data_IF_843138786646
#
_entry.id   IF_843138786646
#
_cell.length_a   1.000
_cell.length_b   1.000
_cell.length_c   1.000
_cell.angle_alpha   90.00
_cell.angle_beta   90.00
_cell.angle_gamma   90.00
#
_symmetry.space_group_name_H-M   'P 1'
#
loop_
_entity.id
_entity.type
_entity.pdbx_description
1 polymer ?
#
# COMPACT_ATOMS: atom_id res chain seq x y z
N UNK A 1 0.22 1.71 26.53
CA UNK A 1 0.12 0.91 25.15
C UNK A 1 1.58 0.50 24.59
N UNK A 2 2.15 -0.97 24.73
CA UNK A 2 3.46 -0.92 24.44
C UNK A 2 4.08 -0.72 22.74
N UNK A 3 5.04 0.12 22.44
CA UNK A 3 5.47 0.19 21.01
C UNK A 3 5.44 -1.42 20.79
N UNK A 4 4.94 -1.37 19.58
CA UNK A 4 4.63 -2.78 18.29
C UNK A 4 6.54 -2.45 17.81
N UNK A 5 7.00 -3.44 18.45
CA UNK A 5 8.44 -3.83 18.35
C UNK A 5 8.14 -3.90 16.61
N UNK A 6 8.10 -3.71 15.96
CA UNK A 6 8.13 -3.42 14.07
C UNK A 6 9.25 -3.28 13.68
N UNK A 7 10.07 -4.64 13.87
CA UNK A 7 11.42 -4.01 12.47
C UNK A 7 11.39 -3.46 11.30
N UNK A 8 12.05 -2.62 10.54
CA UNK A 8 11.67 -1.30 8.95
C UNK A 8 13.10 -1.28 8.86
N UNK A 9 13.83 -2.31 8.40
CA UNK A 9 14.88 -2.33 8.05
C UNK A 9 15.03 -1.92 6.62
N UNK A 10 14.33 -2.22 5.73
CA UNK A 10 13.74 -2.32 4.36
C UNK A 10 12.00 -1.31 4.20
N UNK A 11 11.70 -0.53 3.55
CA UNK A 11 10.50 -0.28 2.88
C UNK A 11 10.62 -0.59 1.47
N UNK A 12 10.48 -1.41 0.44
CA UNK A 12 10.15 -1.63 -0.94
C UNK A 12 8.85 -1.01 -1.45
N UNK A 13 9.52 -0.42 -2.51
CA UNK A 13 8.41 0.23 -3.07
C UNK A 13 7.95 -0.69 -4.86
N UNK A 14 6.14 -0.35 -4.07
CA UNK A 14 5.79 -1.08 -5.62
C UNK A 14 4.60 -0.14 -6.41
N UNK A 15 4.77 -0.34 -7.72
CA UNK A 15 3.47 0.43 -7.81
C UNK A 15 2.07 -0.19 -7.72
N UNK A 16 0.87 1.08 -7.51
CA UNK A 16 -0.74 0.16 -7.11
C UNK A 16 -0.87 -0.20 -8.22
N UNK A 17 -1.03 0.33 -9.24
CA UNK A 17 -0.79 -0.47 -10.66
C UNK A 17 -0.59 -1.78 -10.84
N UNK A 18 0.59 -2.36 -10.70
CA UNK A 18 1.27 -3.59 -10.83
C UNK A 18 0.96 -4.76 -9.92
N UNK A 19 -0.28 -5.47 -9.56
CA UNK A 19 -0.69 -6.26 -9.28
C UNK A 19 0.06 -7.64 -9.15
N UNK A 20 0.26 -8.27 -10.49
CA UNK A 20 1.61 -8.89 -10.28
C UNK A 20 2.66 -8.99 -9.36
N UNK A 21 3.47 -7.69 -9.44
CA UNK A 21 4.26 -7.47 -8.96
C UNK A 21 4.23 -6.90 -7.43
N UNK A 22 2.78 -6.86 -6.57
CA UNK A 22 2.24 -6.85 -5.26
C UNK A 22 2.91 -8.28 -5.13
N UNK A 23 2.04 -9.61 -5.62
CA UNK A 23 2.00 -10.63 -5.04
C UNK A 23 2.96 -11.67 -4.97
N UNK A 24 4.30 -11.18 -6.42
CA UNK A 24 5.67 -11.72 -5.72
C UNK A 24 6.16 -11.21 -4.81
N UNK A 25 5.97 -10.01 -4.04
CA UNK A 25 6.86 -9.45 -3.04
C UNK A 25 6.30 -10.31 -1.81
N UNK A 26 5.30 -11.36 -1.69
CA UNK A 26 4.86 -12.40 -0.80
C UNK A 26 6.10 -13.51 -0.68
N UNK A 27 7.01 -13.55 -1.69
CA UNK A 27 8.08 -14.41 -1.75
C UNK A 27 9.12 -14.00 -1.54
N UNK A 28 9.25 -12.53 -1.30
CA UNK A 28 10.27 -12.05 -1.07
C UNK A 28 11.37 -11.76 0.95
N UNK A 29 12.26 -12.73 0.54
CA UNK A 29 12.76 -12.83 1.70
C UNK A 29 13.38 -11.76 2.41
N UNK A 30 12.71 -11.79 3.64
CA UNK A 30 12.74 -10.72 4.35
C UNK A 30 12.65 -9.31 4.43
N UNK A 31 11.36 -9.15 3.50
CA UNK A 31 10.68 -7.76 3.76
C UNK A 31 10.02 -7.60 4.70
N UNK A 32 10.15 -6.46 5.03
CA UNK A 32 9.83 -5.81 6.49
C UNK A 32 8.68 -4.74 6.14
N UNK A 33 8.52 -4.06 5.00
CA UNK A 33 8.08 -3.21 4.76
C UNK A 33 7.70 -3.08 3.40
N UNK A 34 6.33 -2.93 2.88
CA UNK A 34 5.87 -2.73 1.43
C UNK A 34 5.05 -0.92 1.37
N UNK A 35 5.28 -0.35 0.43
CA UNK A 35 4.75 1.16 0.02
C UNK A 35 4.05 0.91 -1.16
N UNK A 36 2.93 0.97 -1.09
CA UNK A 36 2.34 1.08 -2.34
C UNK A 36 2.02 2.25 -3.12
N UNK A 37 2.14 2.79 -4.12
CA UNK A 37 2.83 4.04 -4.71
C UNK A 37 1.31 4.71 -5.31
N UNK A 38 0.84 5.27 -4.86
CA UNK A 38 -0.52 5.81 -5.68
C UNK A 38 -0.22 7.28 -6.54
N UNK A 39 1.08 7.64 -6.31
CA UNK A 39 1.56 9.26 -6.49
C UNK A 39 1.82 9.08 -8.34
N UNK A 40 3.70 9.49 -8.23
CA UNK A 40 4.02 9.97 -9.16
C UNK A 40 3.98 8.60 -10.77
N UNK A 41 4.16 7.49 -10.16
CA UNK A 41 4.38 6.24 -11.00
C UNK A 41 2.83 5.79 -11.36
N UNK A 42 1.91 6.23 -11.08
CA UNK A 42 0.53 6.03 -11.40
C UNK A 42 -0.01 6.91 -12.18
N UNK A 43 -0.30 6.84 -13.50
CA UNK A 43 -0.80 7.74 -14.38
C UNK A 43 -2.04 7.82 -13.72
N UNK A 44 -2.57 9.36 -14.61
CA UNK A 44 -3.82 9.92 -13.78
C UNK A 44 -5.10 9.08 -14.16
N UNK A 45 -4.96 8.66 -15.04
CA UNK A 45 -6.42 7.51 -16.21
C UNK A 45 -6.41 6.01 -15.23
N UNK A 46 -5.32 5.64 -14.27
CA UNK A 46 -5.18 4.69 -13.62
C UNK A 46 -5.25 5.06 -12.07
N UNK A 47 -5.63 6.07 -11.83
CA UNK A 47 -5.82 6.76 -10.15
C UNK A 47 -6.36 5.69 -9.45
N UNK A 48 -7.77 5.55 -10.23
CA UNK A 48 -8.74 4.88 -9.27
C UNK A 48 -8.51 2.84 -9.49
N UNK A 49 -8.11 2.68 -10.49
CA UNK A 49 -8.06 1.52 -10.53
C UNK A 49 -6.84 0.83 -9.37
N UNK A 50 -6.16 1.63 -9.32
CA UNK A 50 -4.92 1.46 -8.33
C UNK A 50 -5.17 1.35 -7.02
N UNK A 51 -6.01 2.57 -6.78
CA UNK A 51 -6.87 2.48 -5.36
C UNK A 51 -7.46 1.46 -4.46
N UNK A 52 -8.24 0.89 -5.36
CA UNK A 52 -9.19 0.06 -5.82
C UNK A 52 -8.32 -1.36 -5.22
N UNK A 53 -7.28 -1.43 -6.28
CA UNK A 53 -6.24 -2.86 -6.28
C UNK A 53 -5.37 -2.72 -4.89
N UNK A 54 -4.93 -2.01 -4.30
CA UNK A 54 -4.39 -1.25 -3.22
C UNK A 54 -5.76 -1.60 -2.53
N UNK A 55 -6.60 -1.24 -1.69
CA UNK A 55 -7.61 -1.42 -1.35
C UNK A 55 -7.92 -2.80 -0.86
N UNK A 56 -8.09 -3.52 -2.14
CA UNK A 56 -8.52 -5.14 -1.91
C UNK A 56 -7.15 -6.13 -1.28
N UNK A 57 -6.17 -5.48 -1.87
CA UNK A 57 -4.80 -6.24 -1.14
C UNK A 57 -4.23 -5.62 0.39
N UNK A 58 -4.91 -4.58 0.68
CA UNK A 58 -4.89 -4.45 2.27
C UNK A 58 -5.80 -5.24 2.89
N UNK A 59 -6.94 -5.19 2.45
CA UNK A 59 -8.24 -5.70 2.60
C UNK A 59 -8.12 -7.66 3.21
N UNK A 60 -7.25 -8.40 2.60
CA UNK A 60 -7.06 -9.63 1.89
C UNK A 60 -6.08 -10.01 3.25
N UNK A 61 -5.28 -8.82 3.64
CA UNK A 61 -4.62 -9.13 5.36
C UNK A 61 -3.27 -10.57 5.29
N UNK A 62 -3.22 -10.37 3.29
CA UNK A 62 -1.99 -11.12 2.77
C UNK A 62 -0.31 -10.98 3.84
N UNK A 63 -0.12 -9.71 3.80
CA UNK A 63 1.14 -9.09 4.07
C UNK A 63 1.07 -9.25 5.50
N UNK A 64 0.16 -8.97 6.14
CA UNK A 64 -0.37 -8.79 7.82
C UNK A 64 0.34 -10.58 8.04
N UNK A 65 -0.73 -10.66 7.15
CA UNK A 65 -0.20 -12.54 7.41
C UNK A 65 1.47 -13.11 7.70
N UNK A 66 2.09 -12.54 7.24
CA UNK A 66 3.42 -12.44 6.68
C UNK A 66 4.11 -11.90 7.63
N UNK A 67 3.69 -11.27 8.34
CA UNK A 67 4.17 -9.84 9.37
C UNK A 67 4.53 -8.85 8.56
N UNK A 68 4.37 -8.64 7.56
CA UNK A 68 4.93 -7.19 6.59
C UNK A 68 4.41 -5.94 6.53
N UNK A 69 4.82 -5.26 6.93
CA UNK A 69 4.11 -3.70 7.01
C UNK A 69 3.91 -3.47 5.63
N UNK A 70 2.23 -3.14 5.85
CA UNK A 70 2.08 -2.16 4.32
C UNK A 70 1.45 -0.62 4.98
N UNK A 71 1.85 0.03 3.72
CA UNK A 71 2.01 1.45 3.66
C UNK A 71 1.77 2.15 2.53
N UNK A 72 0.82 3.09 2.39
CA UNK A 72 0.22 3.47 1.12
C UNK A 72 0.70 5.11 0.81
N UNK A 73 1.48 5.21 0.01
CA UNK A 73 1.80 6.69 -0.46
C UNK A 73 0.85 7.36 -1.18
N UNK A 74 0.16 7.85 -0.80
CA UNK A 74 -1.02 8.56 -1.68
C UNK A 74 -0.43 10.23 -2.50
N UNK A 75 -1.61 10.68 -2.78
CA UNK A 75 -1.01 11.80 -3.74
C UNK A 75 -1.25 12.84 -2.64
N UNK A 76 -0.26 13.91 -3.25
CA UNK A 76 -0.03 15.49 -2.40
C UNK A 76 -1.42 16.03 -2.01
N UNK A 77 -1.60 16.86 -1.01
CA UNK A 77 -2.92 17.73 -0.73
C UNK A 77 -3.60 18.40 -1.43
N UNK A 78 -2.33 18.93 -2.25
CA UNK A 78 -3.12 20.00 -3.38
C UNK A 78 -3.52 19.46 -4.78
N UNK A 79 -3.53 18.23 -4.71
CA UNK A 79 -4.35 17.27 -6.10
C UNK A 79 -5.58 17.04 -5.81
N UNK A 80 -6.53 16.63 -6.97
CA UNK A 80 -7.95 16.28 -7.21
C UNK A 80 -7.59 14.69 -6.15
N UNK A 81 -7.10 13.84 -6.19
CA UNK A 81 -6.87 12.63 -5.88
C UNK A 81 -6.69 12.52 -4.60
N UNK A 82 -6.33 13.02 -3.61
CA UNK A 82 -5.74 13.42 -2.27
C UNK A 82 -7.17 12.91 -1.36
N UNK A 83 -8.02 13.88 -1.52
CA UNK A 83 -9.47 13.21 -0.98
C UNK A 83 -9.99 11.74 -1.03
N UNK A 84 -9.65 11.28 -1.96
CA UNK A 84 -10.65 10.17 -2.73
C UNK A 84 -9.70 8.87 -1.94
N UNK A 85 -8.26 8.98 -1.92
CA UNK A 85 -7.27 7.94 -1.64
C UNK A 85 -7.59 8.21 -0.13
N UNK A 86 -7.18 9.21 0.79
CA UNK A 86 -7.61 9.18 2.35
C UNK A 86 -9.45 8.36 2.23
N UNK A 87 -9.91 8.58 1.80
CA UNK A 87 -11.49 8.45 1.79
C UNK A 87 -11.74 6.64 1.89
N UNK A 88 -11.20 5.94 0.72
CA UNK A 88 -11.03 4.63 0.38
C UNK A 88 -9.91 3.80 1.68
N UNK A 89 -9.12 4.52 1.86
CA UNK A 89 -8.06 4.17 2.75
C UNK A 89 -8.16 3.09 3.81
N UNK A 90 -8.96 4.62 4.30
CA UNK A 90 -9.63 4.47 5.52
C UNK A 90 -10.62 3.38 5.93
N UNK A 91 -11.17 3.21 4.85
CA UNK A 91 -12.63 2.08 4.98
C UNK A 91 -11.35 0.25 5.05
N UNK A 92 -10.79 0.38 5.12
CA UNK A 92 -9.47 -0.53 5.32
C UNK A 92 -8.55 -1.32 6.01
N UNK A 93 -8.80 0.12 6.83
CA UNK A 93 -7.66 0.53 7.42
C UNK A 93 -7.72 -0.71 8.68
N UNK A 94 -6.38 -1.26 8.95
CA UNK A 94 -6.07 -2.13 10.29
C UNK A 94 -6.71 -1.76 11.35
N UNK A 95 -7.79 -1.83 12.03
CA UNK A 95 -8.28 -1.91 13.47
C UNK A 95 -7.01 -2.12 14.54
#
# INVERSE_FOLDING_TARGET
MGTINRIRRNMHFVTGTDEKRIYELLEHPGLDSLIFDLEELVPPELKDSARKLVCSVIESGVFQEKGIETVVRINPVNTYWYVDDILELVKVSPI
#
